data_IF_684526492849
#
_entry.id   IF_684526492849
#
_cell.length_a   1.000
_cell.length_b   1.000
_cell.length_c   1.000
_cell.angle_alpha   90.00
_cell.angle_beta   90.00
_cell.angle_gamma   90.00
#
_symmetry.space_group_name_H-M   'P 1'
#
loop_
_entity.id
_entity.type
_entity.pdbx_description
1 polymer ?
#
# COMPACT_ATOMS: atom_id res chain seq x y z
N UNK A 1 37.73 -17.61 -43.12
CA UNK A 1 36.86 -16.82 -42.36
C UNK A 1 37.46 -15.87 -42.28
N UNK A 2 38.82 -16.05 -41.53
CA UNK A 2 39.64 -15.29 -40.51
C UNK A 2 40.12 -14.17 -41.59
N UNK A 3 40.65 -14.32 -43.25
CA UNK A 3 41.35 -13.73 -43.99
C UNK A 3 40.55 -12.46 -44.39
N UNK A 4 39.50 -12.69 -44.56
CA UNK A 4 38.22 -11.48 -45.68
C UNK A 4 37.89 -10.52 -43.41
N UNK A 5 37.97 -11.10 -42.91
CA UNK A 5 37.35 -9.88 -41.47
C UNK A 5 38.62 -8.95 -41.25
N UNK A 6 39.82 -9.28 -41.52
CA UNK A 6 41.38 -8.41 -41.76
C UNK A 6 41.26 -7.81 -42.41
N UNK A 7 40.70 -8.00 -43.57
CA UNK A 7 40.82 -7.19 -44.69
C UNK A 7 39.91 -6.16 -44.56
N UNK A 8 38.67 -6.28 -44.17
CA UNK A 8 37.43 -5.72 -43.31
C UNK A 8 37.64 -4.51 -42.50
N UNK A 9 38.75 -4.78 -41.39
CA UNK A 9 39.10 -4.01 -40.30
C UNK A 9 40.09 -2.95 -41.16
N UNK A 10 41.18 -3.50 -42.26
CA UNK A 10 41.73 -1.93 -42.36
C UNK A 10 41.37 -1.16 -43.90
N UNK A 11 40.21 -1.83 -44.27
CA UNK A 11 39.18 -0.73 -45.17
C UNK A 11 38.96 0.35 -44.14
N UNK A 12 38.25 -0.19 -42.95
CA UNK A 12 37.70 1.04 -42.06
C UNK A 12 38.81 1.58 -41.20
N UNK A 13 39.89 1.43 -41.32
CA UNK A 13 41.17 2.03 -40.37
C UNK A 13 40.90 1.60 -38.65
N UNK A 14 39.79 0.76 -38.36
CA UNK A 14 39.52 -0.01 -36.98
C UNK A 14 41.05 -0.57 -36.89
N UNK A 15 41.38 -0.14 -35.29
CA UNK A 15 42.13 -1.75 -34.99
C UNK A 15 40.96 -2.58 -34.05
N UNK A 16 41.79 -3.43 -33.45
CA UNK A 16 41.14 -4.21 -32.15
C UNK A 16 40.67 -3.35 -31.12
N UNK A 17 41.57 -2.49 -30.56
CA UNK A 17 41.47 -1.96 -29.75
C UNK A 17 40.33 -0.52 -29.47
N UNK A 18 40.04 -0.46 -30.58
CA UNK A 18 38.98 0.49 -30.61
C UNK A 18 37.31 -0.66 -30.31
N UNK A 19 37.43 -1.87 -30.87
CA UNK A 19 36.20 -2.31 -30.55
C UNK A 19 36.59 -2.75 -29.23
N UNK A 20 37.25 -3.19 -28.22
CA UNK A 20 37.42 -3.32 -27.18
C UNK A 20 36.98 -2.02 -26.13
N UNK A 21 37.44 -0.50 -26.53
CA UNK A 21 37.20 0.74 -25.87
C UNK A 21 35.29 0.87 -26.25
N UNK A 22 35.07 0.33 -27.10
CA UNK A 22 33.70 0.51 -27.57
C UNK A 22 32.57 -0.45 -26.79
N UNK A 23 33.11 -1.82 -26.82
CA UNK A 23 32.27 -2.94 -25.70
C UNK A 23 32.69 -2.02 -24.20
N UNK A 24 33.67 -1.61 -23.91
CA UNK A 24 33.49 -0.80 -22.68
C UNK A 24 32.61 0.06 -22.10
N UNK A 25 32.52 0.98 -23.34
CA UNK A 25 31.74 1.76 -23.15
C UNK A 25 30.24 1.16 -22.73
N UNK A 26 29.84 0.54 -24.12
CA UNK A 26 28.84 0.07 -24.01
C UNK A 26 28.44 -0.45 -22.48
N UNK A 27 29.23 -1.53 -22.02
CA UNK A 27 29.38 -2.02 -20.77
C UNK A 27 28.94 -1.29 -19.33
N UNK A 28 29.19 -0.04 -19.52
CA UNK A 28 29.47 1.39 -18.57
C UNK A 28 28.09 1.79 -18.96
N UNK A 29 27.73 1.91 -19.79
CA UNK A 29 26.13 2.64 -19.87
C UNK A 29 24.76 1.78 -19.88
N UNK A 30 25.41 0.25 -20.72
CA UNK A 30 23.84 -0.74 -20.11
C UNK A 30 24.39 -0.69 -18.40
N UNK A 31 25.33 -0.85 -17.87
CA UNK A 31 25.61 -1.22 -16.20
C UNK A 31 25.10 -0.30 -15.56
N UNK A 32 25.13 0.79 -15.87
CA UNK A 32 24.77 2.04 -14.88
C UNK A 32 23.31 2.57 -14.82
N UNK A 33 22.96 2.10 -16.35
CA UNK A 33 21.30 2.46 -16.36
C UNK A 33 20.39 0.97 -15.49
N UNK A 34 21.14 -0.14 -15.78
CA UNK A 34 20.33 -1.33 -15.08
C UNK A 34 20.39 -0.86 -13.50
N UNK A 35 21.41 -0.55 -12.97
CA UNK A 35 21.88 -0.47 -11.83
C UNK A 35 20.83 0.84 -10.89
N UNK A 36 20.66 1.99 -12.02
CA UNK A 36 19.96 2.88 -11.36
C UNK A 36 18.60 1.92 -11.43
N UNK A 37 17.78 1.13 -12.14
CA UNK A 37 16.80 0.57 -12.31
C UNK A 37 16.58 0.09 -10.96
N UNK A 38 17.66 -1.01 -10.98
CA UNK A 38 17.18 -2.33 -9.93
C UNK A 38 17.69 -0.92 -8.11
N UNK A 39 18.45 0.03 -8.56
CA UNK A 39 18.49 1.08 -6.77
C UNK A 39 17.22 1.74 -6.55
N UNK A 40 16.51 2.11 -7.78
CA UNK A 40 14.95 2.87 -7.76
C UNK A 40 13.88 1.49 -7.15
N UNK A 41 14.10 0.62 -7.95
CA UNK A 41 13.03 -0.61 -7.72
C UNK A 41 13.23 -0.96 -6.34
N UNK A 42 14.31 -1.17 -5.81
CA UNK A 42 14.76 -1.35 -4.27
C UNK A 42 14.43 -0.49 -3.16
N UNK A 43 13.77 0.48 -3.62
CA UNK A 43 13.71 1.37 -2.45
C UNK A 43 11.85 1.71 -2.31
N UNK A 44 11.28 1.37 -3.63
CA UNK A 44 9.83 1.72 -2.96
C UNK A 44 8.99 0.84 -1.88
N UNK A 45 9.54 1.08 -0.69
CA UNK A 45 8.76 0.70 0.86
C UNK A 45 7.30 0.00 0.14
N UNK A 46 7.37 -1.30 0.76
CA UNK A 46 5.98 -1.93 0.76
C UNK A 46 4.51 -1.75 0.23
N UNK A 47 3.94 -1.42 -0.97
CA UNK A 47 3.07 -1.06 -0.99
C UNK A 47 1.92 -2.28 -0.80
N UNK A 48 1.94 -2.92 0.24
CA UNK A 48 1.54 -4.51 0.74
C UNK A 48 -0.14 -3.56 1.57
N UNK A 49 -1.07 -3.68 1.12
CA UNK A 49 -2.45 -4.33 1.66
C UNK A 49 -2.31 -4.34 2.97
N UNK A 50 -2.04 -3.33 4.05
CA UNK A 50 -2.41 -4.01 5.33
C UNK A 50 -3.20 -4.90 5.94
N UNK A 51 -4.60 -4.95 5.40
CA UNK A 51 -5.80 -4.92 5.65
C UNK A 51 -6.31 -5.64 4.60
N UNK A 52 -6.79 -7.31 4.62
CA UNK A 52 -7.66 -8.01 3.74
C UNK A 52 -9.18 -8.34 4.09
N UNK A 53 -9.33 -8.32 5.15
CA UNK A 53 -10.61 -7.77 5.23
C UNK A 53 -11.09 -6.53 6.55
N UNK A 54 -12.56 -7.15 6.14
CA UNK A 54 -13.11 -5.51 6.95
C UNK A 54 -13.50 -6.38 8.27
N UNK A 55 -13.63 -5.89 9.42
CA UNK A 55 -14.35 -6.14 10.53
C UNK A 55 -16.01 -6.38 10.20
N UNK A 56 -16.38 -7.39 10.81
CA UNK A 56 -17.87 -7.82 10.07
C UNK A 56 -18.96 -7.37 10.81
N UNK A 57 -20.11 -7.00 10.81
CA UNK A 57 -21.26 -6.97 11.34
C UNK A 57 -20.87 -7.09 12.94
N UNK A 58 -21.50 -6.58 14.01
CA UNK A 58 -21.75 -7.38 15.18
C UNK A 58 -23.23 -8.39 15.53
N UNK A 59 -22.85 -9.15 16.10
CA UNK A 59 -23.90 -10.35 15.88
C UNK A 59 -25.16 -9.68 16.58
N UNK A 60 -25.23 -8.15 17.39
CA UNK A 60 -26.39 -7.27 18.21
C UNK A 60 -26.35 -6.17 17.16
N UNK A 61 -27.53 -5.91 16.29
CA UNK A 61 -27.56 -4.86 15.59
C UNK A 61 -27.98 -4.01 15.89
N UNK A 62 -28.75 -4.15 17.09
CA UNK A 62 -28.92 -2.65 17.73
C UNK A 62 -30.08 -1.77 16.93
N UNK A 63 -30.89 -1.10 17.43
CA UNK A 63 -31.56 -0.23 16.64
C UNK A 63 -31.48 0.42 15.24
N UNK A 64 -30.17 -0.07 14.15
CA UNK A 64 -29.88 0.30 13.18
C UNK A 64 -30.60 0.26 12.66
N UNK A 65 -30.52 1.43 11.46
CA UNK A 65 -31.43 1.51 10.16
C UNK A 65 -31.39 0.52 9.19
N UNK A 66 -32.13 -0.73 8.59
CA UNK A 66 -31.37 -1.14 7.56
C UNK A 66 -30.82 -0.64 6.45
N UNK A 67 -31.26 0.73 6.04
CA UNK A 67 -30.33 1.36 4.86
C UNK A 67 -29.17 1.51 5.21
N UNK A 68 -28.26 1.68 6.26
CA UNK A 68 -27.02 1.78 6.95
C UNK A 68 -26.56 0.46 6.61
N UNK A 69 -27.06 -0.40 7.43
CA UNK A 69 -26.62 -2.06 7.23
C UNK A 69 -26.67 -2.68 5.48
N UNK A 70 -27.57 -1.81 5.02
CA UNK A 70 -27.23 -2.43 3.01
C UNK A 70 -26.07 -1.44 2.92
N UNK A 71 -25.84 -0.12 3.23
CA UNK A 71 -24.24 0.25 2.82
C UNK A 71 -23.14 -0.18 3.90
N UNK A 72 -22.98 -0.34 4.61
CA UNK A 72 -22.30 -1.21 5.18
C UNK A 72 -21.96 -2.37 4.93
N UNK A 73 -22.95 -3.20 4.13
CA UNK A 73 -22.83 -4.90 3.73
C UNK A 73 -22.00 -4.43 2.42
N UNK A 74 -22.50 -3.33 1.62
CA UNK A 74 -21.82 -2.91 0.39
C UNK A 74 -20.43 -2.23 0.37
N UNK A 75 -19.75 -1.46 1.03
CA UNK A 75 -18.80 -1.36 1.86
C UNK A 75 -17.52 -2.16 1.89
N UNK A 76 -18.35 -3.25 2.84
CA UNK A 76 -17.61 -4.63 3.27
C UNK A 76 -17.43 -5.36 1.77
N UNK A 77 -18.27 -5.54 1.12
CA UNK A 77 -18.25 -6.47 -0.75
C UNK A 77 -16.68 -5.59 -1.47
N UNK A 78 -17.36 -4.16 -1.31
CA UNK A 78 -15.98 -2.95 -1.98
C UNK A 78 -14.62 -3.37 -1.58
N UNK A 79 -14.99 -3.46 -0.24
CA UNK A 79 -13.80 -3.27 0.71
C UNK A 79 -12.89 -5.26 -0.01
N UNK A 80 -13.58 -6.24 0.42
CA UNK A 80 -12.78 -7.39 0.12
C UNK A 80 -12.59 -7.75 -1.57
N UNK A 81 -13.55 -7.00 -2.29
CA UNK A 81 -12.89 -6.56 -3.99
C UNK A 81 -11.28 -5.76 -3.83
N UNK A 82 -10.70 -4.87 -2.48
CA UNK A 82 -9.75 -3.78 -2.89
C UNK A 82 -10.05 -2.65 -3.37
N UNK A 83 -11.48 -2.06 -3.43
CA UNK A 83 -12.10 -0.82 -4.19
C UNK A 83 -11.98 -0.13 -2.42
N UNK A 84 -11.17 0.03 -2.20
CA UNK A 84 -11.00 0.32 -0.55
C UNK A 84 -11.75 2.08 -0.60
N UNK A 85 -11.27 2.76 -1.64
CA UNK A 85 -11.67 4.36 -1.93
C UNK A 85 -13.56 4.31 -2.27
N UNK A 86 -14.14 3.35 -2.92
CA UNK A 86 -15.57 3.57 -2.63
C UNK A 86 -15.71 2.52 -1.54
N UNK A 87 -15.46 1.86 -1.20
CA UNK A 87 -15.87 0.93 0.52
C UNK A 87 -15.36 1.96 1.52
N UNK A 88 -14.38 3.36 1.45
CA UNK A 88 -14.76 4.07 2.13
C UNK A 88 -16.11 5.37 2.48
N UNK A 89 -16.74 5.32 0.95
CA UNK A 89 -17.50 6.40 0.66
C UNK A 89 -19.07 5.39 0.87
N UNK A 90 -19.09 4.11 0.86
CA UNK A 90 -20.08 3.33 1.45
C UNK A 90 -20.10 3.44 2.99
N UNK A 91 -19.20 3.38 3.74
CA UNK A 91 -18.62 3.12 5.11
C UNK A 91 -19.36 4.74 5.47
N UNK A 92 -18.78 6.02 4.95
CA UNK A 92 -19.29 7.07 5.39
C UNK A 92 -20.65 6.77 5.49
N UNK A 93 -21.69 6.41 3.97
CA UNK A 93 -23.19 6.80 4.17
C UNK A 93 -23.24 5.91 5.36
N UNK A 94 -23.10 4.90 5.50
CA UNK A 94 -23.43 4.58 6.68
C UNK A 94 -23.60 5.37 8.26
N UNK A 95 -22.95 5.98 8.34
CA UNK A 95 -21.84 6.34 9.21
C UNK A 95 -22.91 7.99 9.21
N UNK A 96 -23.39 8.22 8.10
CA UNK A 96 -24.63 9.64 8.09
C UNK A 96 -26.10 8.80 8.45
N UNK A 97 -25.84 7.71 8.69
CA UNK A 97 -27.55 7.48 9.03
C UNK A 97 -27.30 6.43 10.19
N UNK A 98 -26.48 6.14 10.87
CA UNK A 98 -25.78 5.52 12.26
C UNK A 98 -24.67 6.31 13.00
N UNK A 99 -24.39 7.32 13.73
CA UNK A 99 -23.17 7.98 13.93
C UNK A 99 -22.93 7.16 15.01
N UNK A 100 -23.12 6.22 15.78
CA UNK A 100 -22.99 5.68 16.92
C UNK A 100 -22.24 4.57 16.47
N UNK A 101 -21.69 4.23 15.39
CA UNK A 101 -21.32 3.05 14.77
C UNK A 101 -19.87 2.41 15.01
N UNK A 102 -19.04 1.97 15.90
CA UNK A 102 -17.93 1.83 15.72
C UNK A 102 -17.11 1.11 14.66
N UNK A 103 -17.70 -0.19 14.08
CA UNK A 103 -17.37 -0.96 13.11
C UNK A 103 -17.23 -0.05 12.12
N UNK A 104 -18.47 0.69 11.44
CA UNK A 104 -17.99 1.74 10.19
C UNK A 104 -17.15 2.56 10.22
N UNK A 105 -17.10 3.34 11.35
CA UNK A 105 -15.39 4.29 11.63
C UNK A 105 -14.25 3.06 11.55
N UNK A 106 -14.38 1.73 12.01
CA UNK A 106 -13.08 0.89 11.89
C UNK A 106 -12.81 0.78 10.21
N UNK A 107 -13.72 0.15 10.17
CA UNK A 107 -13.56 -0.39 8.28
C UNK A 107 -13.46 0.66 7.72
N UNK A 108 -13.69 2.14 7.41
CA UNK A 108 -13.09 3.59 6.99
C UNK A 108 -11.83 3.46 7.15
N UNK A 109 -11.72 3.72 8.73
CA UNK A 109 -10.55 3.52 8.93
C UNK A 109 -9.40 2.86 8.31
N UNK A 110 -9.78 1.55 8.27
CA UNK A 110 -8.64 0.34 7.61
C UNK A 110 -8.82 0.61 6.03
N UNK A 111 -9.81 1.13 5.32
CA UNK A 111 -10.01 1.30 4.04
C UNK A 111 -8.65 2.40 3.72
N UNK A 112 -8.67 3.73 4.38
CA UNK A 112 -7.90 4.60 4.24
C UNK A 112 -6.41 4.29 4.12
N UNK A 113 -6.17 3.32 5.43
CA UNK A 113 -4.86 2.91 6.08
C UNK A 113 -4.31 2.07 4.86
N UNK A 114 -5.29 1.07 4.27
CA UNK A 114 -4.77 0.48 2.19
C UNK A 114 -4.63 1.65 1.77
N UNK A 115 -5.36 2.64 1.09
CA UNK A 115 -5.02 3.99 0.48
C UNK A 115 -3.75 4.52 0.97
N UNK A 116 -2.88 4.50 1.98
CA UNK A 116 -1.46 4.79 2.43
C UNK A 116 -2.01 6.63 3.17
N UNK A 117 -3.37 6.20 3.13
CA UNK A 117 -4.08 7.70 4.20
C UNK A 117 -4.06 7.44 5.35
N UNK A 118 -2.71 7.57 5.77
CA UNK A 118 -2.88 7.29 7.44
C UNK A 118 -3.16 8.73 8.51
N UNK A 119 -3.09 9.96 7.72
CA UNK A 119 -3.70 11.22 8.94
C UNK A 119 -5.02 11.32 8.77
N UNK A 120 -5.55 10.36 7.88
CA UNK A 120 -7.08 10.34 7.49
C UNK A 120 -7.98 9.01 8.76
N UNK A 121 -7.07 8.02 7.93
CA UNK A 121 -7.42 6.67 8.80
C UNK A 121 -7.16 7.07 10.09
N UNK A 122 -5.82 7.43 10.96
CA UNK A 122 -5.77 7.35 12.54
C UNK A 122 -7.10 7.99 13.39
N UNK A 123 -7.67 9.31 12.70
CA UNK A 123 -8.60 9.68 13.39
C UNK A 123 -9.80 9.27 13.66
N UNK A 124 -9.97 8.52 12.41
CA UNK A 124 -11.36 7.47 12.27
C UNK A 124 -11.06 6.54 13.46
N UNK A 125 -9.94 5.77 13.06
CA UNK A 125 -9.91 4.60 14.16
C UNK A 125 -10.00 4.93 15.51
N UNK A 126 -9.07 5.86 15.55
CA UNK A 126 -9.50 6.79 17.78
C UNK A 126 -10.55 6.79 17.60
N UNK A 127 -11.72 7.56 16.78
CA UNK A 127 -13.11 7.48 16.85
C UNK A 127 -13.93 6.01 17.78
N UNK A 128 -13.64 4.98 16.00
CA UNK A 128 -14.44 4.08 16.72
C UNK A 128 -13.77 3.53 17.70
N UNK A 129 -12.44 3.38 18.53
CA UNK A 129 -11.79 3.04 19.41
C UNK A 129 -12.85 3.78 21.22
N UNK A 130 -13.06 4.92 21.19
CA UNK A 130 -14.14 5.79 21.85
C UNK A 130 -15.11 5.23 22.14
N UNK A 131 -16.20 4.59 20.52
CA UNK A 131 -17.12 4.29 20.57
C UNK A 131 -16.92 2.99 21.15
N UNK A 132 -15.91 1.75 20.97
CA UNK A 132 -16.04 0.66 21.42
C UNK A 132 -15.88 0.40 22.72
N UNK A 133 -14.81 1.34 23.40
CA UNK A 133 -14.93 1.31 25.06
C UNK A 133 -16.51 1.68 25.35
N UNK A 134 -16.83 3.00 24.93
CA UNK A 134 -18.20 3.49 24.98
C UNK A 134 -19.16 2.27 25.75
N UNK A 135 -19.57 1.45 24.51
CA UNK A 135 -20.57 0.41 24.19
C UNK A 135 -19.59 -0.81 24.77
N UNK A 136 -18.66 -0.99 25.80
CA UNK A 136 -18.42 -1.91 26.07
C UNK A 136 -17.62 -2.67 25.42
N UNK A 137 -17.35 -2.71 24.40
CA UNK A 137 -16.82 -4.28 23.39
C UNK A 137 -14.99 -4.23 23.51
N UNK A 138 -14.97 -4.75 23.91
CA UNK A 138 -13.51 -5.13 24.30
C UNK A 138 -13.46 -6.29 23.21
N UNK A 139 -13.77 -6.89 22.89
CA UNK A 139 -13.17 -7.47 21.46
C UNK A 139 -13.01 -6.81 20.11
N UNK A 140 -13.56 -5.51 19.74
CA UNK A 140 -13.38 -4.39 19.04
C UNK A 140 -12.32 -3.75 19.46
N UNK A 141 -12.20 -3.39 20.39
CA UNK A 141 -11.02 -2.06 21.30
C UNK A 141 -9.75 -3.02 21.06
N UNK A 142 -9.74 -4.54 21.07
CA UNK A 142 -8.59 -5.39 21.20
C UNK A 142 -8.46 -5.24 19.83
N UNK A 143 -9.17 -5.42 18.35
CA UNK A 143 -8.87 -5.61 16.86
C UNK A 143 -8.13 -4.61 16.77
N UNK A 144 -8.50 -3.31 17.44
CA UNK A 144 -8.38 -1.91 17.01
C UNK A 144 -6.60 -1.73 17.32
N UNK A 145 -6.54 -2.18 18.53
CA UNK A 145 -5.31 -1.62 18.56
C UNK A 145 -4.37 -2.43 17.76
N UNK A 146 -4.16 -4.56 17.44
CA UNK A 146 -3.83 -4.93 16.43
C UNK A 146 -3.25 -3.97 15.51
N UNK A 147 -4.38 -3.43 14.25
CA UNK A 147 -5.03 -2.91 13.44
C UNK A 147 -3.92 -1.27 13.07
N UNK A 148 -3.76 -1.04 14.74
CA UNK A 148 -3.40 0.68 15.22
C UNK A 148 -1.56 -0.12 15.23
N UNK A 149 -1.41 -1.06 15.94
CA UNK A 149 0.07 -1.21 15.68
C UNK A 149 0.56 -1.78 14.54
N UNK A 150 -0.39 -2.57 13.35
CA UNK A 150 0.71 -2.88 12.28
C UNK A 150 0.77 -1.56 11.25
N UNK A 151 0.08 -0.68 11.27
CA UNK A 151 0.23 1.14 10.88
C UNK A 151 1.61 1.44 11.39
N UNK A 152 1.51 1.44 12.49
CA UNK A 152 2.80 1.56 13.78
C UNK A 152 4.29 1.18 13.01
N UNK A 153 3.82 0.47 12.96
CA UNK A 153 5.22 -0.61 12.19
C UNK A 153 5.85 -0.80 11.20
N UNK A 154 4.50 -0.26 10.26
CA UNK A 154 4.67 0.31 9.11
C UNK A 154 5.28 1.80 8.61
N UNK A 155 4.62 2.37 9.36
CA UNK A 155 5.83 4.07 9.33
C UNK A 155 7.35 3.84 9.87
N UNK A 156 7.32 2.87 10.79
CA UNK A 156 8.82 2.95 11.43
C UNK A 156 9.74 1.83 10.54
N UNK A 157 9.23 1.43 9.73
CA UNK A 157 9.79 0.57 8.64
C UNK A 157 10.02 1.55 7.47
N UNK A 158 8.96 2.46 7.28
CA UNK A 158 9.57 3.61 6.10
C UNK A 158 10.73 4.55 6.66
N UNK A 159 10.02 4.54 7.88
CA UNK A 159 11.29 5.75 8.66
C UNK A 159 12.79 5.08 8.67
N UNK A 160 12.87 3.91 8.96
CA UNK A 160 14.27 2.97 9.28
C UNK A 160 14.69 2.94 7.42
N UNK A 161 13.55 2.97 6.60
CA UNK A 161 14.35 2.50 5.06
C UNK A 161 14.56 3.68 4.85
N UNK A 162 13.92 5.15 5.18
CA UNK A 162 14.52 6.58 4.52
C UNK A 162 15.77 7.06 5.25
N UNK A 163 15.86 6.46 6.26
CA UNK A 163 17.25 6.93 7.07
C UNK A 163 18.40 5.68 6.25
N UNK A 164 18.40 4.61 5.41
CA UNK A 164 19.23 4.08 5.16
C UNK A 164 19.89 4.78 4.03
N UNK A 165 18.72 5.73 3.05
CA UNK A 165 18.60 5.95 1.67
C UNK A 165 19.34 7.29 1.99
N UNK A 166 19.41 8.28 3.15
CA UNK A 166 20.22 9.40 3.34
C UNK A 166 21.33 8.98 4.26
#
# INVERSE_FOLDING_TARGET
>A
MAVVESQLLDRLGLEWGDFALWFGVIGAVLGGSLGIMIWAYRGQGSRSILFTEAVPLPTENGDRIPKAIAAFNQGQTLFTQGDYRAAGERFATALELAPNWPEAYHNWGLALANLLNDNEAVPRLVKAGDLYLENQNLQGSALLRRHLSAMVERKKQRQAQQKLVN
#
